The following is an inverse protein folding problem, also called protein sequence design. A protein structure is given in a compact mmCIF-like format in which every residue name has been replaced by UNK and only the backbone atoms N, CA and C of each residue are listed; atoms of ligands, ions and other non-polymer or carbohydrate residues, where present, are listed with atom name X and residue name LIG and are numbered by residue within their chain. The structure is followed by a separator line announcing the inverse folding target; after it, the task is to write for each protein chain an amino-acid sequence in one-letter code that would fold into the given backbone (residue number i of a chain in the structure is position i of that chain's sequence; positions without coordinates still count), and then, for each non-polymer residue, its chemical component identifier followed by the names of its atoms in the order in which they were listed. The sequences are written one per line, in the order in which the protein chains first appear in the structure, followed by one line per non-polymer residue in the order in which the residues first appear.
data_IF_214063623245
#
_entry.id   IF_214063623245
#
_cell.length_a   1.000
_cell.length_b   1.000
_cell.length_c   1.000
_cell.angle_alpha   90.00
_cell.angle_beta   90.00
_cell.angle_gamma   90.00
#
_symmetry.space_group_name_H-M   'P 1'
#
loop_
_entity.id
_entity.type
_entity.pdbx_description
1 polymer ?
#
# COMPACT_ATOMS: atom_id res chain seq x y z
N UNK A 1 -3.08 25.99 -30.92
CA UNK A 1 -2.27 26.38 -29.61
C UNK A 1 -1.52 25.12 -29.24
N UNK A 2 -0.33 24.97 -29.05
CA UNK A 2 0.31 23.73 -29.30
C UNK A 2 0.71 23.72 -27.80
N UNK A 3 -0.50 22.84 -26.93
CA UNK A 3 0.02 22.01 -25.56
C UNK A 3 1.19 21.44 -25.43
N UNK A 4 2.28 21.88 -25.00
CA UNK A 4 3.52 21.53 -24.87
C UNK A 4 3.29 20.15 -23.49
N UNK A 5 2.97 19.11 -23.94
CA UNK A 5 3.16 18.12 -23.08
C UNK A 5 4.28 17.70 -22.33
N UNK A 6 4.33 17.57 -20.74
CA UNK A 6 5.62 17.01 -19.46
C UNK A 6 5.43 16.19 -19.03
N UNK A 7 6.81 15.52 -19.47
CA UNK A 7 6.75 14.18 -19.39
C UNK A 7 7.80 13.98 -17.69
N UNK A 8 6.83 13.04 -17.10
CA UNK A 8 7.86 12.41 -15.89
C UNK A 8 8.72 11.37 -15.71
N UNK A 9 9.96 10.81 -16.14
CA UNK A 9 10.46 9.82 -16.07
C UNK A 9 10.56 8.89 -14.45
N UNK A 10 9.38 8.31 -14.69
CA UNK A 10 9.28 7.30 -13.39
C UNK A 10 10.57 6.09 -13.66
N UNK A 11 12.01 6.21 -13.22
CA UNK A 11 12.26 4.82 -13.09
C UNK A 11 12.33 3.84 -12.19
N UNK A 12 11.92 3.06 -12.33
CA UNK A 12 11.81 1.57 -11.18
C UNK A 12 12.96 1.24 -11.73
N UNK A 13 13.70 1.39 -9.87
CA UNK A 13 15.23 0.49 -10.08
C UNK A 13 14.55 -0.93 -9.02
N UNK A 14 14.43 -1.74 -10.50
CA UNK A 14 14.96 -3.18 -10.01
C UNK A 14 15.85 -3.53 -9.25
N UNK A 15 15.57 -4.20 -8.02
CA UNK A 15 16.99 -4.24 -7.02
C UNK A 15 16.73 -6.34 -6.71
N UNK A 16 18.19 -7.05 -7.26
CA UNK A 16 18.56 -7.78 -7.76
C UNK A 16 18.68 -8.94 -6.34
N UNK A 17 17.91 -9.91 -6.44
CA UNK A 17 18.61 -11.01 -5.37
C UNK A 17 20.03 -11.22 -5.04
N UNK A 18 20.08 -11.14 -4.00
CA UNK A 18 21.46 -12.27 -3.31
C UNK A 18 21.08 -13.47 -2.30
N UNK A 19 21.67 -14.25 -3.21
CA UNK A 19 21.50 -15.77 -2.75
C UNK A 19 22.53 -15.89 -1.55
N UNK A 20 22.15 -16.31 -0.65
CA UNK A 20 23.38 -16.45 0.25
C UNK A 20 23.37 -18.07 1.03
N UNK A 21 23.99 -19.26 0.72
CA UNK A 21 23.79 -20.27 1.27
C UNK A 21 24.71 -20.56 2.17
N UNK A 22 24.77 -21.06 3.26
CA UNK A 22 25.78 -21.55 4.31
C UNK A 22 24.80 -22.66 4.93
N UNK A 23 25.67 -23.94 4.67
CA UNK A 23 26.16 -25.21 4.93
C UNK A 23 26.34 -25.42 6.54
N UNK A 24 25.11 -26.25 7.51
CA UNK A 24 26.90 -26.39 8.47
C UNK A 24 25.65 -27.28 9.66
N UNK A 25 25.91 -28.80 9.72
CA UNK A 25 26.09 -29.96 10.29
C UNK A 25 25.02 -29.58 11.71
N UNK A 26 24.54 -30.99 11.65
CA UNK A 26 23.76 -31.83 12.60
C UNK A 26 24.11 -31.94 13.69
N UNK A 27 23.59 -31.45 15.08
CA UNK A 27 24.05 -32.22 16.16
C UNK A 27 22.31 -33.35 16.81
N UNK A 28 22.91 -34.54 16.69
CA UNK A 28 21.42 -35.26 17.46
C UNK A 28 21.81 -34.88 19.00
N UNK A 29 20.40 -34.84 19.35
CA UNK A 29 19.95 -35.32 20.85
C UNK A 29 19.07 -35.57 21.44
N UNK A 30 18.72 -37.11 21.62
CA UNK A 30 17.73 -37.41 22.05
C UNK A 30 17.05 -36.52 23.74
N UNK A 31 16.53 -36.13 23.84
CA UNK A 31 15.37 -35.91 25.17
C UNK A 31 14.35 -35.98 25.32
N UNK A 32 13.20 -36.97 25.44
CA UNK A 32 11.90 -37.53 25.48
C UNK A 32 11.75 -36.62 26.81
N UNK A 33 10.65 -35.31 26.53
CA UNK A 33 10.01 -35.04 27.75
C UNK A 33 8.67 -34.47 27.30
N UNK A 34 7.65 -35.26 28.02
CA UNK A 34 6.04 -35.32 28.35
C UNK A 34 5.99 -33.75 27.11
N UNK A 35 4.58 -34.28 26.13
CA UNK A 35 3.52 -33.43 25.43
C UNK A 35 2.59 -33.56 26.21
N UNK A 36 2.19 -32.72 27.28
CA UNK A 36 1.02 -32.12 27.41
C UNK A 36 0.29 -31.47 26.64
N UNK A 37 -0.60 -31.87 25.75
CA UNK A 37 -1.66 -31.58 24.46
C UNK A 37 -2.12 -30.90 25.33
N UNK A 38 -1.29 -29.20 25.89
CA UNK A 38 -2.71 -27.96 25.93
C UNK A 38 -2.78 -27.74 25.05
N UNK A 39 -4.26 -27.99 24.03
CA UNK A 39 -4.66 -27.09 22.70
C UNK A 39 -4.70 -26.14 23.02
N UNK A 40 -3.80 -25.02 22.87
CA UNK A 40 -4.33 -23.35 22.80
C UNK A 40 -5.31 -23.62 21.75
N UNK A 41 -6.23 -23.12 22.44
CA UNK A 41 -7.29 -22.28 20.77
C UNK A 41 -6.62 -21.24 20.48
N UNK A 42 -6.09 -20.98 19.23
CA UNK A 42 -5.70 -19.91 19.20
C UNK A 42 -6.28 -18.66 19.10
N UNK A 43 -6.93 -17.90 19.67
CA UNK A 43 -7.36 -16.57 20.21
C UNK A 43 -7.22 -15.96 18.72
N UNK A 44 -8.09 -16.18 17.97
CA UNK A 44 -8.48 -15.39 17.01
C UNK A 44 -8.12 -14.05 16.82
N UNK A 45 -6.70 -13.04 16.65
CA UNK A 45 -6.81 -11.90 17.05
C UNK A 45 -7.38 -11.03 16.47
N UNK A 46 -8.31 -10.44 17.91
CA UNK A 46 -9.40 -9.29 17.26
C UNK A 46 -7.95 -8.12 16.39
N UNK A 47 -9.01 -7.70 15.47
CA UNK A 47 -8.54 -6.63 14.23
C UNK A 47 -8.52 -5.45 15.38
N UNK A 48 -7.33 -4.98 15.36
CA UNK A 48 -7.44 -3.20 16.37
C UNK A 48 -8.26 -2.05 15.51
N UNK A 49 -9.04 -1.48 16.90
CA UNK A 49 -9.80 -0.16 16.24
C UNK A 49 -9.65 0.31 15.02
N UNK A 50 -9.82 0.71 13.84
CA UNK A 50 -9.57 1.73 12.93
C UNK A 50 -8.85 0.96 11.83
N UNK A 51 -8.41 0.07 11.63
CA UNK A 51 -7.81 -0.40 10.68
C UNK A 51 -8.91 -1.13 9.73
N UNK A 52 -8.73 -1.21 8.52
CA UNK A 52 -9.62 -1.19 7.61
C UNK A 52 -9.81 -3.13 7.64
N UNK A 53 -11.00 -3.11 7.92
CA UNK A 53 -10.96 -5.17 7.82
C UNK A 53 -12.23 -5.37 7.35
N UNK A 54 -12.34 -6.79 6.79
CA UNK A 54 -13.40 -6.84 6.10
C UNK A 54 -14.00 -8.49 6.05
N UNK A 55 -15.51 -8.80 5.82
CA UNK A 55 -15.40 -10.53 6.10
C UNK A 55 -15.02 -11.07 4.99
N UNK A 56 -14.93 -12.46 4.85
CA UNK A 56 -14.44 -13.04 3.92
C UNK A 56 -15.44 -12.88 2.63
N UNK A 57 -16.68 -12.56 3.05
CA UNK A 57 -17.73 -12.60 2.12
C UNK A 57 -18.31 -11.32 2.00
N UNK A 58 -17.27 -10.32 1.91
CA UNK A 58 -17.56 -8.84 1.08
C UNK A 58 -17.96 -9.00 -0.19
N UNK A 59 -18.69 -7.68 -0.82
CA UNK A 59 -18.67 -7.66 -2.36
C UNK A 59 -17.48 -6.77 -3.05
N UNK A 60 -16.59 -7.28 -3.87
CA UNK A 60 -15.49 -6.56 -4.88
C UNK A 60 -15.97 -5.13 -5.18
N UNK A 61 -17.59 -5.18 -5.75
CA UNK A 61 -18.44 -3.94 -6.31
C UNK A 61 -18.29 -2.92 -5.23
N UNK A 62 -18.60 -3.53 -3.93
CA UNK A 62 -19.23 -2.26 -2.42
C UNK A 62 -17.90 -1.99 -2.32
N UNK A 63 -16.93 -2.86 -1.95
CA UNK A 63 -15.54 -2.29 -1.78
C UNK A 63 -15.00 -1.43 -2.36
N UNK A 64 -15.05 -1.42 -3.74
CA UNK A 64 -14.23 -0.64 -4.55
C UNK A 64 -15.11 1.02 -4.73
N UNK A 65 -16.30 0.61 -4.25
CA UNK A 65 -16.83 2.27 -4.50
C UNK A 65 -16.26 2.91 -2.79
N UNK A 66 -16.74 2.09 -2.07
CA UNK A 66 -16.27 2.28 -0.52
C UNK A 66 -14.57 3.09 -0.54
N UNK A 67 -13.50 2.12 -1.05
CA UNK A 67 -12.42 2.60 -1.11
C UNK A 67 -11.82 3.99 -2.40
N UNK A 68 -13.20 4.33 -2.98
CA UNK A 68 -12.75 5.20 -4.01
C UNK A 68 -12.44 7.09 -3.41
N UNK A 69 -13.51 7.33 -2.51
CA UNK A 69 -13.25 8.35 -1.81
C UNK A 69 -11.72 8.17 -1.22
N UNK A 70 -11.39 6.83 -0.22
CA UNK A 70 -10.25 7.07 0.20
C UNK A 70 -8.76 6.90 -1.12
N UNK A 71 -9.12 6.50 -1.99
CA UNK A 71 -8.25 7.10 -3.20
C UNK A 71 -7.93 8.24 -3.35
N UNK A 72 -9.12 8.95 -3.51
CA UNK A 72 -9.16 10.56 -3.35
C UNK A 72 -8.10 11.11 -2.64
N UNK A 73 -8.90 10.72 -1.08
CA UNK A 73 -7.78 11.67 0.04
C UNK A 73 -6.30 11.18 0.00
N UNK A 74 -5.86 9.87 -0.49
CA UNK A 74 -4.38 9.50 -0.69
C UNK A 74 -3.72 10.31 -1.22
N UNK A 75 -4.28 10.09 -2.63
CA UNK A 75 -3.73 11.41 -4.04
C UNK A 75 -3.71 12.80 -3.35
N UNK A 76 -4.66 13.19 -3.06
CA UNK A 76 -4.39 14.70 -1.77
C UNK A 76 -3.23 14.77 -0.95
N UNK A 77 -3.08 14.02 -0.42
CA UNK A 77 -1.51 13.73 0.56
C UNK A 77 -1.20 13.51 0.19
N UNK A 78 -0.37 12.71 -1.21
CA UNK A 78 0.60 12.41 -2.27
C UNK A 78 0.79 14.04 -2.70
N UNK A 79 -0.01 15.01 -2.96
CA UNK A 79 0.11 15.99 -3.58
C UNK A 79 1.00 17.08 -2.46
N UNK A 80 0.64 16.86 -1.47
CA UNK A 80 1.21 17.70 -0.58
C UNK A 80 2.38 17.27 0.10
N UNK A 81 2.54 15.90 0.18
CA UNK A 81 3.95 15.50 0.18
C UNK A 81 4.93 15.63 -0.69
N UNK A 82 4.88 15.62 -2.08
CA UNK A 82 5.71 15.98 -3.00
C UNK A 82 5.91 17.67 -3.10
N UNK A 83 5.11 18.52 -2.86
CA UNK A 83 5.50 20.03 -2.38
C UNK A 83 6.32 20.09 -0.89
N UNK A 84 5.77 19.26 0.06
CA UNK A 84 6.65 19.91 1.00
C UNK A 84 7.49 18.80 1.59
N UNK A 85 7.63 18.12 1.03
CA UNK A 85 8.94 16.75 1.59
C UNK A 85 8.22 15.91 2.41
N UNK A 86 6.72 16.21 3.41
CA UNK A 86 6.36 15.62 4.85
C UNK A 86 5.44 14.97 4.58
N UNK A 87 5.64 13.57 4.83
CA UNK A 87 4.75 12.51 5.08
C UNK A 87 4.20 12.71 6.09
N UNK A 88 3.51 13.08 6.82
CA UNK A 88 3.09 13.07 8.72
C UNK A 88 1.79 12.81 8.62
N UNK A 89 0.94 13.33 7.43
CA UNK A 89 -0.56 13.00 6.77
C UNK A 89 -0.65 11.46 6.38
N UNK A 90 -0.07 11.11 5.64
CA UNK A 90 0.24 9.45 5.09
C UNK A 90 0.57 8.93 6.23
N UNK A 91 1.60 8.93 7.31
CA UNK A 91 2.25 8.13 8.27
C UNK A 91 0.92 7.99 9.43
N UNK A 92 0.02 8.98 9.81
CA UNK A 92 -1.40 8.99 10.30
C UNK A 92 -2.42 8.39 9.61
N UNK A 93 -2.58 8.22 8.46
CA UNK A 93 -2.94 7.34 7.88
C UNK A 93 -2.64 5.88 7.84
N UNK A 94 -1.76 5.35 7.78
CA UNK A 94 -1.09 4.14 8.11
C UNK A 94 -1.53 3.85 8.93
N UNK A 95 -1.41 4.73 10.65
CA UNK A 95 -1.47 4.27 11.42
C UNK A 95 -2.55 4.17 12.00
N UNK A 96 -3.53 4.75 11.43
CA UNK A 96 -5.10 4.29 11.09
C UNK A 96 -5.69 2.76 10.61
N UNK A 97 -5.12 3.26 9.51
CA UNK A 97 -5.83 2.21 8.41
C UNK A 97 -5.21 0.83 8.45
N UNK A 98 -3.90 0.79 8.27
CA UNK A 98 -2.75 -0.39 8.31
C UNK A 98 -2.87 -1.50 9.07
N UNK A 99 -3.21 -2.67 8.88
CA UNK A 99 -2.82 -3.74 9.76
C UNK A 99 -1.29 -3.70 10.82
N UNK A 100 -0.63 -4.08 11.70
CA UNK A 100 0.67 -4.05 12.59
C UNK A 100 1.43 -5.52 11.28
N UNK A 101 2.27 -5.63 11.20
CA UNK A 101 2.80 -6.93 10.77
C UNK A 101 3.15 -7.86 12.20
N UNK A 102 2.43 -9.11 11.64
CA UNK A 102 2.13 -10.36 12.73
C UNK A 102 3.45 -11.19 12.15
N UNK A 103 3.79 -12.42 13.02
CA UNK A 103 4.54 -13.54 12.76
C UNK A 103 3.46 -14.15 11.87
N UNK A 104 3.94 -14.69 11.40
CA UNK A 104 4.00 -16.46 10.80
C UNK A 104 2.69 -15.75 9.56
N UNK A 105 2.08 -15.00 9.18
CA UNK A 105 1.92 -14.02 8.12
C UNK A 105 2.60 -13.54 6.95
N UNK A 106 2.31 -12.89 5.77
CA UNK A 106 2.78 -11.91 4.71
C UNK A 106 2.73 -10.34 4.92
N UNK A 107 2.13 -10.13 6.25
CA UNK A 107 1.66 -8.45 6.65
C UNK A 107 2.93 -8.10 6.29
N UNK A 108 3.10 -7.23 5.67
CA UNK A 108 4.31 -5.77 5.68
C UNK A 108 4.05 -5.17 6.58
N UNK A 109 3.43 -5.16 7.75
CA UNK A 109 2.90 -3.72 8.34
C UNK A 109 3.23 -2.09 8.46
N UNK A 110 2.91 -1.75 9.24
CA UNK A 110 2.73 0.00 9.03
C UNK A 110 4.31 0.07 9.05
N UNK A 111 5.25 0.36 9.29
CA UNK A 111 6.88 0.77 8.91
C UNK A 111 7.30 0.62 7.57
N UNK A 112 7.07 -0.51 6.78
CA UNK A 112 6.94 -0.88 5.25
C UNK A 112 6.60 -0.02 4.74
N UNK A 113 5.05 0.55 5.05
CA UNK A 113 4.17 1.16 3.82
C UNK A 113 4.77 2.48 4.05
N UNK A 114 5.06 3.56 5.32
CA UNK A 114 6.20 4.70 5.57
C UNK A 114 7.12 4.58 5.23
N UNK A 115 7.95 3.50 5.19
CA UNK A 115 8.94 3.55 4.34
C UNK A 115 8.92 3.91 3.19
N UNK A 116 8.65 2.58 2.44
CA UNK A 116 8.54 3.05 0.72
C UNK A 116 7.98 4.53 0.58
N UNK A 117 6.69 4.81 0.98
CA UNK A 117 5.82 6.01 0.86
C UNK A 117 7.36 7.39 1.12
N UNK A 118 8.04 7.39 2.03
CA UNK A 118 9.24 8.48 2.23
C UNK A 118 9.81 8.06 1.00
N UNK A 119 10.13 7.12 0.57
CA UNK A 119 11.33 6.74 -0.75
C UNK A 119 10.24 7.37 -1.50
N UNK A 120 9.37 7.12 -2.26
CA UNK A 120 8.24 7.76 -3.62
C UNK A 120 8.32 8.86 -3.44
N UNK A 121 7.85 9.97 -2.42
CA UNK A 121 7.92 11.05 -2.00
C UNK A 121 9.38 11.66 -2.73
N UNK A 122 10.59 11.31 -1.67
CA UNK A 122 12.26 11.37 -2.03
C UNK A 122 12.62 11.75 -3.69
N UNK A 123 12.23 10.56 -3.69
CA UNK A 123 12.37 10.17 -5.80
C UNK A 123 11.92 11.29 -6.80
N UNK A 124 10.61 11.25 -6.07
CA UNK A 124 9.84 11.85 -6.89
C UNK A 124 10.35 13.77 -6.73
N UNK A 125 10.71 14.20 -5.62
CA UNK A 125 11.50 15.41 -5.10
C UNK A 125 12.58 15.42 -5.95
N UNK A 126 13.24 14.53 -5.92
CA UNK A 126 14.48 14.46 -6.80
C UNK A 126 14.82 14.74 -7.84
N UNK A 127 13.52 13.73 -8.44
CA UNK A 127 13.51 13.79 -10.25
C UNK A 127 13.26 15.05 -10.99
N UNK A 128 12.28 15.51 -9.98
CA UNK A 128 11.47 17.07 -10.59
C UNK A 128 12.05 18.43 -10.02
N UNK A 129 11.78 19.15 -11.61
CA UNK A 129 12.19 20.39 -10.75
C UNK A 129 10.49 20.97 -9.99
N UNK A 130 10.90 22.05 -8.84
CA UNK A 130 9.98 22.28 -8.20
C UNK A 130 8.44 22.97 -9.21
N UNK A 131 9.07 23.62 -10.15
CA UNK A 131 8.01 24.16 -10.84
C UNK A 131 6.85 23.09 -11.36
N UNK A 132 7.42 22.03 -11.94
CA UNK A 132 7.03 20.56 -12.65
C UNK A 132 6.13 20.12 -11.24
N UNK A 133 6.68 19.49 -9.76
CA UNK A 133 5.76 19.22 -8.84
C UNK A 133 4.85 19.91 -8.79
N UNK A 134 4.47 21.71 -8.37
CA UNK A 134 3.57 22.23 -8.20
C UNK A 134 2.73 22.56 -9.00
N UNK A 135 3.13 22.49 -10.27
CA UNK A 135 1.61 22.48 -11.29
C UNK A 135 0.93 20.53 -11.47
N UNK A 136 1.76 19.80 -10.47
CA UNK A 136 1.10 18.25 -11.12
C UNK A 136 0.48 18.25 -9.81
N UNK A 137 0.89 18.58 -8.36
CA UNK A 137 0.00 18.99 -7.11
C UNK A 137 -1.07 19.61 -7.37
N UNK A 138 -1.16 20.43 -8.07
CA UNK A 138 -2.60 21.70 -8.06
C UNK A 138 -2.99 20.66 -8.61
N UNK A 139 -3.05 20.36 -9.60
CA UNK A 139 -4.19 19.10 -10.23
C UNK A 139 -4.82 18.23 -9.88
N UNK A 140 -3.56 17.21 -9.14
CA UNK A 140 -3.86 16.21 -7.83
C UNK A 140 -4.67 16.83 -6.58
N UNK A 141 -4.38 18.07 -5.99
CA UNK A 141 -5.51 18.47 -5.32
C UNK A 141 -7.01 18.34 -5.79
N UNK A 142 -7.38 18.95 -6.88
CA UNK A 142 -8.56 19.15 -7.47
C UNK A 142 -9.46 17.85 -7.82
N UNK A 143 -8.66 16.70 -7.82
CA UNK A 143 -9.24 15.28 -7.90
C UNK A 143 -10.54 14.68 -7.04
N UNK A 144 -11.44 14.24 -7.83
CA UNK A 144 -12.69 13.90 -7.17
C UNK A 144 -13.06 12.27 -8.05
N UNK A 145 -13.74 11.48 -6.61
CA UNK A 145 -14.39 10.48 -6.84
C UNK A 145 -14.45 10.14 -8.53
N UNK A 146 -15.50 11.45 -8.87
CA UNK A 146 -15.64 11.32 -10.27
C UNK A 146 -14.77 11.12 -11.25
N UNK A 147 -13.25 11.70 -11.16
CA UNK A 147 -12.13 11.74 -11.87
C UNK A 147 -11.03 10.65 -12.31
N UNK A 148 -11.28 9.78 -10.70
CA UNK A 148 -10.38 8.64 -10.90
C UNK A 148 -11.34 7.21 -11.42
N UNK A 149 -10.00 6.54 -12.23
CA UNK A 149 -10.48 5.48 -12.68
C UNK A 149 -10.51 4.59 -11.76
N UNK A 150 -11.41 3.11 -11.88
CA UNK A 150 -10.89 1.95 -11.23
C UNK A 150 -9.78 1.45 -11.98
N UNK A 151 -8.66 1.06 -11.87
CA UNK A 151 -7.69 0.73 -12.91
C UNK A 151 -7.69 -1.26 -12.41
N UNK A 152 -7.52 -1.22 -11.47
CA UNK A 152 -7.79 -2.83 -11.17
C UNK A 152 -8.57 -3.36 -9.78
N UNK A 153 -9.25 -4.55 -9.92
CA UNK A 153 -10.08 -5.04 -8.75
C UNK A 153 -9.67 -6.41 -8.65
N UNK A 154 -9.44 -6.87 -7.86
CA UNK A 154 -9.64 -8.59 -7.61
C UNK A 154 -9.46 -9.13 -6.53
N UNK A 155 -10.06 -10.19 -5.90
CA UNK A 155 -10.27 -10.51 -4.74
C UNK A 155 -9.69 -12.11 -5.12
N UNK A 156 -9.41 -12.75 -4.21
CA UNK A 156 -8.87 -14.18 -4.77
C UNK A 156 -9.05 -14.92 -2.90
N UNK A 157 -8.68 -16.23 -2.90
CA UNK A 157 -8.58 -16.76 -1.81
C UNK A 157 -8.32 -15.87 -0.02
N UNK A 158 -7.05 -15.73 -0.83
CA UNK A 158 -6.38 -15.11 0.68
C UNK A 158 -6.02 -13.37 0.45
N UNK A 159 -6.25 -12.84 -0.50
CA UNK A 159 -5.46 -12.03 -0.85
C UNK A 159 -6.94 -10.85 -2.03
N UNK A 160 -6.91 -9.37 -1.33
CA UNK A 160 -7.21 -9.00 -2.34
C UNK A 160 -6.63 -7.04 -2.77
N UNK A 161 -7.17 -6.92 -3.90
CA UNK A 161 -6.34 -5.44 -4.43
C UNK A 161 -7.54 -5.11 -5.48
N UNK A 162 -7.50 -3.43 -5.05
CA UNK A 162 -8.02 -2.48 -5.16
C UNK A 162 -7.35 -1.61 -5.60
N UNK A 163 -7.16 -0.83 -6.87
CA UNK A 163 -6.05 0.14 -7.57
C UNK A 163 -7.08 1.15 -8.29
N UNK A 164 -6.81 2.37 -7.96
CA UNK A 164 -7.49 3.67 -8.76
C UNK A 164 -6.55 4.65 -9.26
N UNK A 165 -6.66 4.77 -10.35
CA UNK A 165 -5.77 5.67 -11.02
C UNK A 165 -6.29 6.80 -11.48
N UNK A 166 -5.66 8.43 -11.53
CA UNK A 166 -5.89 9.55 -11.96
C UNK A 166 -4.76 9.96 -12.77
N UNK A 167 -4.99 10.77 -14.16
CA UNK A 167 -4.40 10.99 -14.82
C UNK A 167 -4.24 12.67 -14.70
N UNK A 168 -2.95 13.78 -13.93
CA UNK A 168 -3.37 14.63 -14.09
C UNK A 168 -3.64 15.89 -15.43
N UNK A 169 -4.72 16.79 -15.30
CA UNK A 169 -4.91 17.22 -16.93
C UNK A 169 -3.56 18.33 -16.85
N UNK A 170 -3.44 17.66 -18.42
CA UNK A 170 -2.25 18.37 -19.47
C UNK A 170 -1.00 17.54 -18.59
N UNK A 171 -0.91 16.46 -18.51
CA UNK A 171 0.16 15.76 -17.85
C UNK A 171 0.05 14.15 -19.05
N UNK A 172 1.00 13.55 -19.56
CA UNK A 172 0.63 12.25 -20.23
C UNK A 172 0.04 10.90 -20.01
N UNK A 173 0.38 9.90 -20.48
CA UNK A 173 0.16 8.44 -19.92
C UNK A 173 1.21 8.33 -18.61
N UNK A 174 2.27 8.48 -18.83
CA UNK A 174 3.16 8.41 -17.97
C UNK A 174 3.17 9.14 -16.65
N UNK A 175 2.49 9.80 -16.28
CA UNK A 175 2.55 11.45 -14.99
C UNK A 175 0.86 10.30 -14.39
N UNK A 176 0.56 9.09 -14.37
CA UNK A 176 -0.64 8.57 -13.97
C UNK A 176 -0.16 8.67 -12.33
N UNK A 177 -0.83 8.80 -11.55
CA UNK A 177 -0.76 8.27 -10.00
C UNK A 177 -1.66 7.08 -10.01
N UNK A 178 -0.97 6.39 -9.71
CA UNK A 178 -1.56 5.12 -8.96
C UNK A 178 -1.81 4.93 -7.40
N UNK A 179 -3.40 4.73 -6.76
CA UNK A 179 -3.53 4.18 -5.70
C UNK A 179 -3.61 2.95 -5.48
N UNK A 180 -2.87 1.88 -4.37
CA UNK A 180 -3.27 0.63 -4.65
C UNK A 180 -3.38 0.25 -2.94
N UNK A 181 -4.99 -0.32 -2.85
CA UNK A 181 -4.99 -1.00 -1.51
C UNK A 181 -5.03 -2.42 -1.29
N UNK A 182 -4.02 -3.11 -0.83
CA UNK A 182 -3.66 -4.68 -0.69
C UNK A 182 -4.58 -5.28 0.78
N UNK A 183 -5.45 -6.00 0.60
CA UNK A 183 -5.62 -6.88 2.00
C UNK A 183 -5.24 -7.73 1.74
N UNK A 184 -4.99 -8.52 2.91
CA UNK A 184 -4.44 -10.36 3.10
C UNK A 184 -5.46 -10.38 4.52
N UNK A 185 -6.03 -12.03 3.63
CA UNK A 185 -6.95 -13.04 4.66
C UNK A 185 -6.25 -13.31 6.25
N UNK A 186 -6.93 -12.81 7.32
CA UNK A 186 -6.05 -13.37 8.42
C UNK A 186 -6.63 -14.64 8.63
N UNK A 187 -6.19 -15.76 9.91
CA UNK A 187 -6.51 -16.54 10.33
C UNK A 187 -8.05 -17.03 10.81
N UNK A 188 -8.64 -15.78 11.06
CA UNK A 188 -10.18 -15.21 11.85
C UNK A 188 -11.36 -15.40 10.68
N UNK A 189 -10.24 -14.80 9.57
CA UNK A 189 -11.43 -15.02 8.29
C UNK A 189 -11.29 -13.55 7.69
N UNK A 190 -11.08 -12.73 8.27
CA UNK A 190 -11.12 -11.35 7.83
C UNK A 190 -9.96 -11.25 7.32
N UNK A 191 -10.48 -10.15 5.90
CA UNK A 191 -9.33 -9.05 5.24
C UNK A 191 -9.04 -7.97 6.17
N UNK A 192 -7.78 -7.66 6.25
CA UNK A 192 -7.49 -6.84 6.94
C UNK A 192 -6.15 -5.67 5.92
N UNK A 193 -6.00 -4.37 5.82
CA UNK A 193 -5.51 -3.70 4.78
C UNK A 193 -4.07 -4.15 5.24
N UNK A 194 -3.66 -4.55 4.34
CA UNK A 194 -1.40 -4.78 4.61
C UNK A 194 -1.31 -3.88 3.46
N UNK A 195 -1.30 -3.23 2.39
CA UNK A 195 -0.07 -2.70 1.98
C UNK A 195 -1.17 -1.29 1.10
N UNK A 196 -0.58 -0.21 1.29
CA UNK A 196 -0.84 0.98 0.65
C UNK A 196 0.58 1.11 -0.23
N UNK A 197 -0.01 1.78 -1.75
CA UNK A 197 0.96 1.96 -2.43
C UNK A 197 0.51 2.64 -3.47
N UNK A 198 1.44 3.88 -3.17
CA UNK A 198 1.28 5.27 -4.12
C UNK A 198 2.48 5.10 -5.37
N UNK A 199 2.45 5.04 -6.89
CA UNK A 199 3.43 5.03 -7.16
C UNK A 199 2.96 6.61 -8.54
#
# INVERSE_FOLDING_TARGET
MIFKKKIVGSFLLAFILFLGSLTGSAVTASASTDVSKQSAAATKAAVPKGVFSYPSKFSKTELTAELKPEAVKLMKIYAESILTGKVTNFNKYVDKHVAEKASGNFLLGRKYNKDRYKQTVTANRKANKRSTRDAYARDLKKVTSKGIKVYYSSKKSNVASFQYSYTPRGWDAFSIVYVSFNFTKQENGRYVLESLRIN
#
